data_IF_230852414236
#
_entry.id   IF_230852414236
#
_cell.length_a   1.000
_cell.length_b   1.000
_cell.length_c   1.000
_cell.angle_alpha   90.00
_cell.angle_beta   90.00
_cell.angle_gamma   90.00
#
_symmetry.space_group_name_H-M   'P 1'
#
loop_
_entity.id
_entity.type
_entity.pdbx_description
1 polymer ?
#
# COMPACT_ATOMS: atom_id res chain seq x y z
N UNK A 1 8.15 14.17 3.57
CA UNK A 1 8.52 14.87 4.41
C UNK A 1 10.50 14.87 4.81
N UNK A 2 11.15 13.43 4.54
CA UNK A 2 12.66 13.22 4.71
C UNK A 2 13.16 14.28 3.47
N UNK A 3 12.39 14.63 2.35
CA UNK A 3 13.07 15.34 1.04
C UNK A 3 12.71 16.72 1.24
N UNK A 4 11.75 17.20 2.70
CA UNK A 4 11.67 18.89 3.20
C UNK A 4 12.88 18.94 3.51
N UNK A 5 13.21 18.04 4.48
CA UNK A 5 14.35 17.94 5.58
C UNK A 5 15.53 18.52 5.24
N UNK A 6 15.71 17.41 3.88
CA UNK A 6 17.61 17.14 3.25
C UNK A 6 17.18 18.50 2.76
N UNK A 7 16.46 18.96 2.02
CA UNK A 7 16.30 20.31 1.32
C UNK A 7 16.49 21.56 1.86
N UNK A 8 17.11 21.80 3.36
CA UNK A 8 17.38 22.26 4.24
C UNK A 8 18.95 22.64 4.36
N UNK A 9 19.45 21.80 3.03
CA UNK A 9 21.30 21.87 3.62
C UNK A 9 21.34 20.87 4.75
N UNK A 10 22.70 21.00 4.60
CA UNK A 10 23.35 20.80 6.34
C UNK A 10 22.49 20.88 7.67
N UNK A 11 21.54 21.17 7.45
CA UNK A 11 20.93 21.73 9.20
C UNK A 11 20.42 20.84 9.58
N UNK A 12 19.56 19.40 8.80
CA UNK A 12 19.17 18.09 9.44
C UNK A 12 20.08 16.90 8.88
N UNK A 13 20.50 16.05 9.52
CA UNK A 13 21.27 14.64 9.42
C UNK A 13 19.80 13.61 9.74
N UNK A 14 19.31 12.96 8.55
CA UNK A 14 18.94 11.75 8.90
C UNK A 14 19.72 10.84 9.55
N UNK A 15 19.27 9.70 10.22
CA UNK A 15 19.59 8.54 11.09
C UNK A 15 18.93 7.55 11.08
N UNK A 16 18.83 6.71 11.59
CA UNK A 16 18.59 5.08 11.64
C UNK A 16 18.49 4.39 12.75
N UNK A 17 19.49 5.30 13.38
CA UNK A 17 19.20 4.82 15.09
C UNK A 17 18.69 6.00 15.64
N UNK A 18 17.36 5.69 16.60
CA UNK A 18 16.52 6.42 16.98
C UNK A 18 17.09 6.59 18.30
N UNK A 19 18.27 5.78 18.89
CA UNK A 19 18.41 6.47 19.96
C UNK A 19 19.39 7.97 19.92
N UNK A 20 19.76 8.08 18.78
CA UNK A 20 20.80 9.15 18.94
C UNK A 20 20.22 10.48 18.38
N UNK A 21 19.09 10.40 17.80
CA UNK A 21 17.96 11.23 17.04
C UNK A 21 17.69 12.13 18.19
N UNK A 22 18.28 13.64 18.00
CA UNK A 22 17.49 14.68 18.39
C UNK A 22 15.77 14.80 17.90
N UNK A 23 15.22 15.04 16.71
CA UNK A 23 14.20 15.11 16.78
C UNK A 23 13.92 13.41 15.99
N UNK A 24 12.47 13.38 16.43
CA UNK A 24 11.32 12.83 15.77
C UNK A 24 10.05 12.47 15.07
N UNK A 25 9.93 12.03 13.48
CA UNK A 25 8.68 12.35 13.15
C UNK A 25 7.78 11.00 12.77
N UNK A 26 7.23 10.86 13.97
CA UNK A 26 6.32 9.79 14.10
C UNK A 26 4.79 9.79 12.36
N UNK A 27 4.93 9.28 11.66
CA UNK A 27 3.71 9.25 10.21
C UNK A 27 2.80 8.10 10.96
N UNK A 28 1.20 8.43 11.07
CA UNK A 28 0.73 7.89 11.51
C UNK A 28 -0.61 7.54 10.76
N UNK A 29 -1.01 6.41 11.19
CA UNK A 29 -2.41 6.18 10.45
C UNK A 29 -4.14 6.01 11.23
N UNK A 30 -4.83 6.20 10.82
CA UNK A 30 -6.25 6.33 11.22
C UNK A 30 -7.10 6.07 10.89
N UNK A 31 -6.99 5.12 9.93
CA UNK A 31 -7.82 4.66 8.92
C UNK A 31 -8.59 3.14 9.55
N UNK A 32 -8.44 2.90 10.93
CA UNK A 32 -9.00 1.38 11.26
C UNK A 32 -8.11 1.51 13.10
N UNK A 33 -9.12 1.06 13.70
CA UNK A 33 -8.70 1.07 15.41
C UNK A 33 -7.25 0.33 15.49
N UNK A 34 -7.34 -1.13 15.30
CA UNK A 34 -5.80 -1.22 15.26
C UNK A 34 -4.38 -0.28 14.67
N UNK A 35 -4.76 -0.14 13.69
CA UNK A 35 -3.79 0.95 12.99
C UNK A 35 -3.51 2.17 13.84
N UNK A 36 -4.47 2.77 14.27
CA UNK A 36 -4.34 3.96 15.30
C UNK A 36 -4.01 3.66 17.03
N UNK A 37 -4.25 2.09 17.11
CA UNK A 37 -3.17 1.93 18.57
C UNK A 37 -2.19 1.58 18.23
N UNK A 38 -1.57 1.26 17.03
CA UNK A 38 -0.01 0.85 16.73
C UNK A 38 0.60 2.44 16.90
N UNK A 39 -0.41 3.39 15.98
CA UNK A 39 0.32 4.64 16.07
C UNK A 39 0.38 5.22 17.43
N UNK A 40 -0.53 4.91 18.30
CA UNK A 40 -0.19 5.15 20.06
C UNK A 40 1.01 4.66 20.49
N UNK A 41 1.12 3.22 20.28
CA UNK A 41 2.36 2.46 21.07
C UNK A 41 3.48 2.99 20.71
N UNK A 42 3.63 3.63 18.71
CA UNK A 42 5.03 3.82 18.49
C UNK A 42 4.93 5.47 18.98
N UNK A 43 4.04 6.30 19.25
CA UNK A 43 4.48 7.73 19.70
C UNK A 43 5.29 7.33 21.20
N UNK A 44 4.54 6.55 21.52
CA UNK A 44 4.67 6.35 22.69
C UNK A 44 6.63 6.09 23.26
N UNK A 45 6.45 4.81 22.34
CA UNK A 45 7.73 3.96 23.17
C UNK A 45 8.53 5.05 22.40
N UNK A 46 8.79 6.07 20.70
CA UNK A 46 9.56 7.04 20.28
C UNK A 46 9.71 8.20 21.88
N UNK A 47 9.03 8.59 22.39
CA UNK A 47 8.51 9.32 23.48
C UNK A 47 9.64 8.96 25.00
N UNK A 48 9.95 7.71 24.86
CA UNK A 48 10.96 7.46 25.95
C UNK A 48 12.03 8.26 25.69
N UNK A 49 12.61 8.25 24.73
CA UNK A 49 14.32 8.54 24.17
C UNK A 49 14.20 9.53 24.83
N UNK A 50 13.10 11.17 24.90
CA UNK A 50 13.36 11.98 25.75
C UNK A 50 13.31 12.00 27.36
N UNK A 51 13.60 10.69 27.83
CA UNK A 51 14.08 10.54 28.98
C UNK A 51 15.36 9.91 28.88
N UNK A 52 15.65 8.69 28.20
CA UNK A 52 16.68 7.82 28.53
C UNK A 52 17.55 8.48 27.07
N UNK A 53 17.28 9.14 26.17
CA UNK A 53 18.40 9.13 24.94
C UNK A 53 18.55 10.91 24.73
N UNK A 54 18.59 11.09 23.76
CA UNK A 54 18.72 12.34 23.34
C UNK A 54 18.01 13.26 22.47
N UNK A 55 16.32 12.67 22.30
CA UNK A 55 15.01 13.51 21.63
C UNK A 55 14.85 14.47 22.20
N UNK A 56 15.07 15.41 21.75
CA UNK A 56 13.98 16.94 22.56
C UNK A 56 13.08 16.94 21.82
N UNK A 57 12.82 16.70 20.15
CA UNK A 57 11.54 17.19 19.56
C UNK A 57 10.90 15.38 18.68
N UNK A 58 9.43 15.19 19.53
CA UNK A 58 8.45 14.86 18.48
C UNK A 58 7.51 15.18 18.12
N UNK A 59 7.30 15.29 16.55
CA UNK A 59 6.20 15.80 15.95
C UNK A 59 5.57 14.64 15.37
N UNK A 60 4.15 14.58 15.32
CA UNK A 60 3.43 13.35 14.84
C UNK A 60 2.73 14.08 14.00
N UNK A 61 2.40 13.27 12.73
CA UNK A 61 2.19 13.69 11.31
C UNK A 61 1.34 12.69 11.03
N UNK A 62 0.44 12.62 9.59
CA UNK A 62 -0.20 11.69 9.12
C UNK A 62 -1.68 11.59 9.21
N UNK A 63 -2.65 10.36 8.87
CA UNK A 63 -3.91 10.52 9.30
C UNK A 63 -4.39 10.63 10.63
N UNK A 64 -3.84 10.35 11.72
CA UNK A 64 -4.56 10.53 12.93
C UNK A 64 -3.78 12.43 13.51
N UNK A 65 -2.60 12.61 13.07
CA UNK A 65 -2.71 14.14 12.90
C UNK A 65 -3.36 14.84 12.58
N UNK A 66 -4.17 14.54 10.90
CA UNK A 66 -4.91 15.39 11.01
C UNK A 66 -6.47 15.02 11.84
N UNK A 67 -6.95 14.14 11.79
CA UNK A 67 -8.20 13.74 12.32
C UNK A 67 -8.46 14.06 13.85
N UNK A 68 -7.24 13.65 14.71
CA UNK A 68 -7.42 13.89 16.08
C UNK A 68 -6.39 14.79 16.16
N UNK A 69 -5.70 16.04 15.94
CA UNK A 69 -5.34 16.86 16.05
C UNK A 69 -5.13 17.44 17.70
N UNK A 70 -6.11 17.63 18.47
CA UNK A 70 -6.18 18.45 19.49
C UNK A 70 -6.26 17.54 20.87
N UNK A 71 -6.92 16.41 20.31
CA UNK A 71 -6.63 14.71 21.19
C UNK A 71 -5.54 14.43 21.35
N UNK A 72 -4.74 14.53 20.25
CA UNK A 72 -3.20 14.23 20.54
C UNK A 72 -2.08 15.35 21.57
N UNK A 73 -2.82 16.48 20.96
CA UNK A 73 -1.67 17.61 21.89
C UNK A 73 -2.21 17.39 23.46
N UNK A 74 -3.51 16.94 23.72
CA UNK A 74 -3.90 17.07 25.17
C UNK A 74 -3.54 15.67 26.06
N UNK A 75 -3.63 14.73 24.97
CA UNK A 75 -3.78 13.16 25.65
C UNK A 75 -2.47 12.34 25.64
N UNK A 76 -1.47 13.41 24.86
CA UNK A 76 0.04 12.80 24.98
C UNK A 76 0.98 14.26 24.97
N UNK A 77 1.22 14.54 26.29
CA UNK A 77 1.93 15.57 26.41
C UNK A 77 3.74 15.50 25.81
N UNK A 78 3.93 14.36 25.45
CA UNK A 78 5.23 13.95 25.37
C UNK A 78 5.46 14.70 24.16
N UNK A 79 4.32 14.81 22.80
CA UNK A 79 3.90 14.98 21.79
C UNK A 79 4.30 16.63 21.81
N UNK A 80 5.17 17.21 21.16
CA UNK A 80 5.66 18.81 21.21
C UNK A 80 5.05 19.34 19.61
N UNK A 81 4.97 18.92 18.40
CA UNK A 81 4.19 19.70 17.66
C UNK A 81 3.06 18.27 16.83
N UNK A 82 1.99 18.59 16.44
CA UNK A 82 1.49 17.94 15.25
C UNK A 82 1.14 18.87 14.06
N UNK A 83 1.37 17.99 13.12
CA UNK A 83 1.79 18.18 11.60
C UNK A 83 0.32 17.61 10.65
N UNK A 84 -0.39 18.34 10.21
CA UNK A 84 -1.52 17.66 9.28
C UNK A 84 -0.83 17.19 7.74
N UNK A 85 -1.67 16.37 7.27
CA UNK A 85 -1.28 15.47 6.46
C UNK A 85 -1.00 16.75 5.23
N UNK A 86 -1.37 17.68 5.00
CA UNK A 86 -1.61 18.65 3.82
C UNK A 86 -0.18 19.54 4.19
N UNK A 87 0.09 19.67 5.42
CA UNK A 87 1.17 20.52 6.15
C UNK A 87 2.44 20.50 6.09
N UNK A 88 3.07 19.29 5.48
CA UNK A 88 4.47 17.76 5.48
C UNK A 88 5.73 19.09 5.08
N UNK A 89 5.20 20.20 4.25
CA UNK A 89 6.22 20.91 3.89
C UNK A 89 6.54 22.07 5.06
N UNK A 90 5.64 22.07 6.22
CA UNK A 90 5.89 22.98 7.11
C UNK A 90 6.96 22.48 8.33
N UNK A 91 7.42 21.30 8.06
CA UNK A 91 8.33 20.26 8.68
C UNK A 91 9.47 20.96 9.19
N UNK A 92 10.42 21.67 8.64
CA UNK A 92 11.45 21.76 9.03
C UNK A 92 11.75 23.29 10.18
N UNK A 93 10.43 24.52 9.67
CA UNK A 93 9.97 25.47 10.32
C UNK A 93 9.29 25.13 11.84
N UNK A 94 8.45 23.90 11.92
CA UNK A 94 7.79 23.56 12.57
C UNK A 94 8.99 22.87 14.29
N UNK A 95 10.04 22.00 13.08
CA UNK A 95 11.29 21.85 14.01
C UNK A 95 12.34 22.92 15.09
N UNK A 96 12.66 23.90 13.91
CA UNK A 96 13.23 24.90 14.20
C UNK A 96 12.73 26.03 15.16
N UNK A 97 11.16 25.82 15.14
CA UNK A 97 10.45 26.48 16.52
C UNK A 97 10.91 25.59 17.95
N UNK A 98 10.69 24.15 17.65
CA UNK A 98 11.03 23.19 18.80
C UNK A 98 12.67 23.51 19.39
N UNK A 99 13.28 23.69 18.43
CA UNK A 99 14.66 23.61 18.92
C UNK A 99 15.22 25.18 19.52
N UNK A 100 14.05 26.18 19.09
CA UNK A 100 13.98 27.81 19.79
C UNK A 100 13.35 27.34 21.64
N UNK A 101 12.94 26.69 21.57
CA UNK A 101 12.36 26.44 23.11
C UNK A 101 11.03 26.71 22.57
N UNK A 102 10.21 26.89 21.46
CA UNK A 102 9.11 27.59 21.85
C UNK A 102 8.24 26.48 21.90
N UNK A 103 6.77 26.07 22.42
CA UNK A 103 5.88 25.16 22.08
C UNK A 103 4.89 25.46 21.37
N UNK A 104 4.55 24.64 20.32
CA UNK A 104 3.45 24.28 19.72
C UNK A 104 2.40 23.97 20.27
N UNK A 105 1.55 24.96 20.69
CA UNK A 105 -0.06 24.91 21.72
C UNK A 105 -0.44 24.26 20.44
N UNK A 106 -0.99 24.71 19.33
CA UNK A 106 -1.54 24.63 18.18
C UNK A 106 -0.93 23.82 17.19
N UNK A 107 -2.57 23.04 16.70
CA UNK A 107 -1.80 21.92 15.42
C UNK A 107 -1.60 23.03 14.33
N UNK A 108 -0.49 22.45 13.16
CA UNK A 108 -0.11 23.41 11.85
C UNK A 108 -0.46 22.37 11.14
N UNK A 109 -2.23 23.02 10.58
CA UNK A 109 -2.69 22.40 9.58
C UNK A 109 -2.76 22.98 8.50
N UNK A 110 -3.07 22.36 7.50
CA UNK A 110 -3.32 23.35 5.57
C UNK A 110 -4.66 22.73 5.71
N UNK A 111 -5.31 23.30 4.09
CA UNK A 111 -6.45 23.15 3.65
C UNK A 111 -6.49 21.72 3.04
N UNK A 112 -7.26 20.75 3.13
CA UNK A 112 -7.14 19.37 2.60
C UNK A 112 -7.00 19.13 1.68
N UNK A 113 -7.91 20.34 0.87
CA UNK A 113 -7.82 20.30 -0.40
C UNK A 113 -6.62 20.43 -1.41
N UNK A 114 -5.76 21.19 -0.64
CA UNK A 114 -4.46 21.57 -1.70
C UNK A 114 -3.58 20.32 -2.23
N UNK A 115 -3.28 20.90 -3.41
CA UNK A 115 -3.09 20.24 -4.08
C UNK A 115 -1.59 19.23 -3.71
N UNK A 116 -1.25 18.19 -3.96
CA UNK A 116 -0.19 17.29 -3.62
C UNK A 116 1.00 17.83 -4.60
N UNK A 117 2.09 18.10 -3.61
CA UNK A 117 3.30 18.37 -3.57
C UNK A 117 4.21 17.43 -4.27
N UNK A 118 4.94 17.55 -5.50
CA UNK A 118 5.10 17.36 -6.70
C UNK A 118 6.33 17.46 -7.13
N UNK A 119 7.17 18.52 -6.27
CA UNK A 119 8.46 19.24 -6.85
C UNK A 119 9.42 18.87 -5.91
N UNK A 120 9.09 17.55 -4.51
CA UNK A 120 10.56 17.46 -3.27
C UNK A 120 11.25 16.44 -3.92
N UNK A 121 12.39 16.64 -3.30
CA UNK A 121 13.28 16.13 -2.92
C UNK A 121 13.04 14.67 -2.46
N UNK A 122 13.14 13.24 -3.17
CA UNK A 122 13.08 11.82 -2.61
C UNK A 122 14.12 11.71 -1.85
N UNK A 123 14.06 10.67 -0.83
CA UNK A 123 14.99 9.83 0.15
C UNK A 123 14.31 8.70 0.30
N UNK A 124 14.85 7.68 -0.92
CA UNK A 124 14.70 6.25 -0.87
C UNK A 124 15.12 5.20 0.47
N UNK A 125 13.94 5.42 1.50
CA UNK A 125 14.62 4.40 2.84
C UNK A 125 14.25 2.81 2.78
N UNK A 126 13.24 2.10 1.58
CA UNK A 126 13.39 0.95 1.58
C UNK A 126 14.07 0.81 0.24
N UNK A 127 14.73 -0.21 -0.16
CA UNK A 127 15.47 -0.83 -0.78
C UNK A 127 15.42 -0.20 -2.17
N UNK A 128 16.51 0.21 -2.53
CA UNK A 128 16.78 1.78 -3.34
C UNK A 128 16.40 1.09 -5.08
N UNK A 129 15.89 -0.48 -5.27
CA UNK A 129 15.44 -0.46 -6.23
C UNK A 129 13.66 -0.62 -6.44
N UNK A 130 12.80 0.07 -5.25
CA UNK A 130 11.53 0.00 -4.99
C UNK A 130 10.77 1.43 -5.26
N UNK A 131 10.36 2.18 -6.24
CA UNK A 131 9.65 3.47 -5.94
C UNK A 131 7.96 3.74 -6.12
N UNK A 132 7.60 4.33 -4.83
CA UNK A 132 6.55 4.67 -4.78
C UNK A 132 5.71 6.01 -5.35
N UNK A 133 4.86 5.69 -6.45
CA UNK A 133 4.52 7.15 -7.07
C UNK A 133 3.03 7.56 -7.23
N UNK A 134 2.83 8.08 -6.24
CA UNK A 134 1.94 9.14 -5.46
C UNK A 134 1.19 9.90 -6.67
N UNK A 135 -0.08 8.90 -7.70
CA UNK A 135 -0.61 9.46 -8.18
C UNK A 135 -1.51 10.74 -8.66
N UNK A 136 -2.36 10.29 -7.01
CA UNK A 136 -3.55 11.36 -6.63
C UNK A 136 -3.67 11.73 -5.24
N UNK A 137 -4.27 11.96 -4.73
CA UNK A 137 -4.49 12.54 -3.20
C UNK A 137 -5.77 12.70 -3.09
N UNK A 138 -6.81 11.70 -2.05
CA UNK A 138 -8.13 12.38 -1.83
C UNK A 138 -8.77 11.16 -2.75
N UNK A 139 -10.64 11.32 -2.25
CA UNK A 139 -11.49 10.38 -2.75
C UNK A 139 -12.75 10.95 -2.70
N UNK A 140 -13.82 10.62 -3.74
CA UNK A 140 -14.91 11.26 -3.73
C UNK A 140 -15.87 9.73 -3.74
N UNK A 141 -15.41 8.82 -3.94
CA UNK A 141 -16.38 7.50 -3.71
C UNK A 141 -17.34 7.56 -2.23
N UNK A 142 -16.70 8.12 -1.75
CA UNK A 142 -18.21 8.00 -0.48
C UNK A 142 -18.87 7.25 0.61
N UNK A 143 -17.66 5.77 0.58
CA UNK A 143 -17.93 4.87 0.85
C UNK A 143 -18.90 4.72 2.45
N UNK A 144 -19.63 4.10 2.71
CA UNK A 144 -20.18 4.49 4.33
C UNK A 144 -19.23 4.09 5.59
N UNK A 145 -18.54 3.42 5.16
CA UNK A 145 -17.34 2.96 5.88
C UNK A 145 -15.96 3.54 6.14
N UNK A 146 -15.90 4.91 4.82
CA UNK A 146 -14.89 5.07 5.29
C UNK A 146 -14.41 7.02 5.38
N UNK A 147 -13.29 6.95 6.37
CA UNK A 147 -13.56 8.20 7.00
C UNK A 147 -12.06 9.13 5.85
N UNK A 148 -11.91 8.20 4.95
CA UNK A 148 -10.53 9.11 4.10
C UNK A 148 -11.17 10.48 3.14
N UNK A 149 -12.65 10.56 2.31
CA UNK A 149 -12.71 12.29 2.75
C UNK A 149 -12.48 13.18 3.33
N UNK A 150 -12.78 13.04 4.70
CA UNK A 150 -12.73 13.70 6.25
C UNK A 150 -11.18 13.65 6.15
N UNK A 151 -10.02 13.22 5.95
CA UNK A 151 -8.67 12.97 6.24
C UNK A 151 -7.77 13.42 5.24
N UNK A 152 -8.09 13.11 4.18
CA UNK A 152 -7.40 13.89 2.95
C UNK A 152 -8.10 14.27 1.49
N UNK A 153 -9.42 14.42 2.04
CA UNK A 153 -10.15 15.67 1.26
C UNK A 153 -10.61 15.02 -0.16
N UNK A 154 -10.99 15.75 -1.21
CA UNK A 154 -11.68 15.64 -2.27
C UNK A 154 -10.40 14.86 -3.34
N UNK A 155 -10.79 14.36 -4.22
CA UNK A 155 -9.52 13.71 -5.27
C UNK A 155 -9.47 14.68 -5.93
N UNK A 156 -7.81 14.50 -6.17
CA UNK A 156 -6.64 15.43 -6.93
C UNK A 156 -5.73 14.81 -7.38
N UNK A 157 -5.92 14.53 -8.58
CA UNK A 157 -4.67 14.07 -9.37
C UNK A 157 -3.47 15.22 -9.72
N UNK A 158 -2.15 14.16 -9.57
CA UNK A 158 -0.84 15.25 -9.91
C UNK A 158 -0.38 15.06 -11.68
N UNK A 159 -0.31 15.84 -11.83
CA UNK A 159 -0.21 16.49 -13.25
C UNK A 159 0.68 15.55 -13.99
N UNK A 160 0.76 14.70 -15.39
CA UNK A 160 1.21 13.93 -15.99
C UNK A 160 2.79 13.99 -16.09
N UNK A 161 3.18 15.11 -16.44
CA UNK A 161 4.43 15.93 -16.57
C UNK A 161 5.28 15.98 -15.36
N UNK A 162 4.45 16.14 -14.09
CA UNK A 162 5.09 16.38 -13.02
C UNK A 162 5.59 14.70 -12.55
N UNK A 163 4.53 13.85 -12.68
CA UNK A 163 4.43 12.32 -12.46
C UNK A 163 6.02 11.52 -13.01
N UNK A 164 5.53 11.96 -14.47
CA UNK A 164 7.10 11.73 -15.34
C UNK A 164 8.46 11.71 -14.91
N UNK A 165 8.61 13.46 -14.44
CA UNK A 165 9.99 13.97 -13.99
C UNK A 165 10.17 13.00 -12.39
N UNK A 166 9.34 12.79 -11.55
CA UNK A 166 9.73 12.27 -10.67
C UNK A 166 9.79 10.46 -10.42
N UNK A 167 8.92 10.01 -11.57
CA UNK A 167 9.33 8.82 -12.16
C UNK A 167 11.02 8.43 -12.63
N UNK A 168 11.26 9.61 -13.78
CA UNK A 168 12.72 9.58 -13.99
C UNK A 168 13.76 9.69 -12.81
N UNK A 169 13.37 10.93 -11.92
CA UNK A 169 14.33 11.16 -10.58
C UNK A 169 14.36 9.74 -9.73
N UNK A 170 12.97 8.43 -9.26
CA UNK A 170 13.32 7.71 -9.37
C UNK A 170 14.18 6.69 -9.24
N UNK A 171 14.01 6.45 -10.98
CA UNK A 171 14.88 5.52 -11.47
C UNK A 171 16.49 6.02 -11.32
N UNK A 172 16.74 7.23 -11.51
CA UNK A 172 18.01 7.65 -11.13
C UNK A 172 18.60 7.59 -9.69
N UNK A 173 17.66 7.35 -8.53
CA UNK A 173 18.06 7.20 -7.54
C UNK A 173 18.27 5.27 -7.19
N UNK A 174 17.89 4.70 -8.51
CA UNK A 174 18.14 3.49 -8.24
C UNK A 174 16.51 2.11 -8.87
N UNK A 175 15.53 3.39 -8.53
CA UNK A 175 14.61 2.40 -8.78
C UNK A 175 14.01 1.85 -10.36
N UNK A 176 13.08 0.23 -9.48
CA UNK A 176 13.54 -0.29 -11.19
C UNK A 176 12.21 -0.94 -11.26
N UNK A 177 11.54 -1.02 -10.01
CA UNK A 177 9.63 -1.18 -10.01
C UNK A 177 9.29 -0.15 -9.77
N UNK A 178 8.02 0.90 -9.94
CA UNK A 178 7.58 1.87 -10.19
C UNK A 178 5.89 1.17 -9.68
N UNK A 179 5.44 1.58 -8.13
CA UNK A 179 4.68 1.69 -7.71
C UNK A 179 3.56 2.63 -7.82
N UNK A 180 2.47 2.55 -8.13
CA UNK A 180 1.07 3.59 -8.33
C UNK A 180 0.44 3.39 -7.12
N UNK A 181 0.17 4.73 -6.62
CA UNK A 181 -0.40 4.70 -5.58
C UNK A 181 -1.23 6.08 -5.15
N UNK A 182 -2.35 5.49 -4.99
CA UNK A 182 -3.88 6.58 -4.44
C UNK A 182 -4.87 6.50 -3.78
N UNK A 183 -5.86 7.00 -3.49
CA UNK A 183 -6.69 5.91 -2.34
C UNK A 183 -7.72 5.40 -3.63
N UNK A 184 -8.18 5.66 -4.52
CA UNK A 184 -8.33 5.48 -5.82
C UNK A 184 -7.49 5.80 -7.38
N UNK A 185 -7.06 5.02 -8.04
CA UNK A 185 -6.15 5.04 -8.58
C UNK A 185 -6.49 5.16 -10.35
N UNK A 186 -7.78 4.42 -10.76
CA UNK A 186 -8.70 4.00 -12.06
C UNK A 186 -9.10 5.27 -12.27
N UNK A 187 -9.60 6.31 -11.25
CA UNK A 187 -10.04 7.37 -11.68
C UNK A 187 -8.66 8.69 -12.36
N UNK A 188 -7.66 8.04 -12.39
CA UNK A 188 -6.46 9.25 -12.45
C UNK A 188 -6.82 10.05 -13.41
N UNK A 189 -6.76 11.37 -13.49
CA UNK A 189 -6.90 12.41 -14.46
C UNK A 189 -8.51 12.75 -14.95
N UNK A 190 -9.45 12.58 -13.96
CA UNK A 190 -10.58 13.10 -14.07
C UNK A 190 -11.14 14.42 -13.79
N UNK A 191 -10.19 14.46 -12.85
CA UNK A 191 -10.22 15.96 -12.44
C UNK A 191 -9.57 17.14 -13.19
N UNK A 192 -8.36 16.80 -13.88
CA UNK A 192 -7.34 17.56 -14.34
C UNK A 192 -7.68 17.85 -15.85
N UNK A 193 -8.16 16.64 -16.85
CA UNK A 193 -8.85 15.89 -17.98
C UNK A 193 -9.85 16.38 -17.94
N UNK A 194 -10.66 16.37 -17.55
CA UNK A 194 -11.87 15.79 -17.88
C UNK A 194 -12.14 14.59 -18.30
N UNK A 195 -11.52 13.25 -18.18
CA UNK A 195 -11.27 12.08 -18.27
C UNK A 195 -10.54 11.00 -17.62
N UNK A 196 -10.58 9.69 -17.91
CA UNK A 196 -9.33 8.86 -17.08
C UNK A 196 -7.89 8.63 -18.05
N UNK A 197 -7.14 8.95 -17.76
CA UNK A 197 -5.94 9.26 -17.98
C UNK A 197 -4.67 8.07 -17.14
N UNK A 198 -5.09 7.00 -16.82
CA UNK A 198 -4.12 6.09 -16.10
C UNK A 198 -3.94 5.36 -17.14
N UNK A 199 -4.23 4.68 -18.58
CA UNK A 199 -3.40 4.18 -19.53
C UNK A 199 -2.88 5.11 -20.03
N UNK A 200 -2.92 6.09 -20.16
CA UNK A 200 -1.93 7.29 -21.22
C UNK A 200 -0.79 7.04 -20.09
N UNK A 201 -0.95 7.57 -18.88
CA UNK A 201 0.15 7.48 -17.78
C UNK A 201 1.22 6.37 -18.28
N UNK A 202 0.43 5.19 -17.73
CA UNK A 202 0.87 4.17 -17.80
C UNK A 202 2.10 3.68 -19.01
N UNK A 203 1.48 4.06 -20.12
CA UNK A 203 2.26 3.67 -21.58
C UNK A 203 3.47 4.80 -21.42
N UNK A 204 3.39 6.27 -20.76
CA UNK A 204 4.40 7.22 -20.72
C UNK A 204 5.21 6.99 -19.67
N UNK A 205 4.90 6.09 -18.57
CA UNK A 205 6.35 5.35 -17.66
C UNK A 205 6.65 4.38 -18.37
N UNK A 206 6.19 3.71 -18.91
CA UNK A 206 6.48 2.48 -20.15
C UNK A 206 8.20 3.17 -20.41
N UNK A 207 7.93 4.04 -21.26
CA UNK A 207 8.99 4.92 -22.23
C UNK A 207 10.10 4.84 -21.43
N UNK A 208 10.26 4.85 -20.05
CA UNK A 208 11.21 5.27 -19.18
C UNK A 208 12.21 4.38 -19.40
N UNK A 209 13.38 5.02 -19.63
CA UNK A 209 14.65 3.84 -19.56
C UNK A 209 15.16 3.55 -18.51
N UNK A 210 15.09 1.88 -17.68
CA UNK A 210 15.54 1.40 -16.37
C UNK A 210 14.43 1.25 -15.65
N UNK A 211 13.11 1.78 -16.05
CA UNK A 211 12.00 1.06 -15.09
C UNK A 211 11.85 -0.60 -15.76
N UNK A 212 11.58 -1.51 -14.67
CA UNK A 212 11.69 -2.72 -15.20
C UNK A 212 10.38 -3.31 -15.19
N UNK A 213 9.61 -2.88 -13.75
CA UNK A 213 8.09 -3.36 -13.16
C UNK A 213 7.34 -2.10 -13.20
N UNK A 214 6.34 -2.04 -13.52
CA UNK A 214 5.13 -0.96 -13.02
C UNK A 214 4.28 -2.18 -12.16
N UNK A 215 3.56 -1.51 -10.97
CA UNK A 215 2.60 -1.78 -10.22
C UNK A 215 1.78 -0.89 -10.24
N UNK A 216 0.20 -1.46 -10.26
CA UNK A 216 -1.02 -0.26 -9.81
C UNK A 216 -1.68 -0.92 -8.73
N UNK A 217 -1.76 0.03 -7.73
CA UNK A 217 -2.78 -0.46 -6.96
C UNK A 217 -3.77 0.25 -6.75
N UNK A 218 -5.07 -0.49 -5.56
CA UNK A 218 -6.24 0.60 -5.19
C UNK A 218 -7.02 0.86 -6.67
N UNK A 219 -7.58 -0.30 -7.16
CA UNK A 219 -8.49 -0.23 -8.25
C UNK A 219 -9.93 -0.09 -8.10
N UNK A 220 -10.66 0.31 -8.10
CA UNK A 220 -12.15 0.22 -7.85
C UNK A 220 -12.60 -0.67 -9.05
N UNK A 221 -13.26 -2.09 -8.56
CA UNK A 221 -13.78 -2.75 -9.77
C UNK A 221 -14.70 -1.96 -10.93
N UNK A 222 -15.54 -1.37 -10.85
CA UNK A 222 -16.42 -0.22 -11.59
C UNK A 222 -15.86 0.71 -12.48
N UNK A 223 -14.29 1.30 -11.97
CA UNK A 223 -13.56 2.13 -12.89
C UNK A 223 -12.58 1.91 -13.68
N UNK A 224 -12.76 0.39 -13.73
CA UNK A 224 -11.72 -0.44 -14.72
C UNK A 224 -12.32 -0.46 -15.99
N UNK A 225 -11.30 0.22 -17.01
CA UNK A 225 -12.02 0.27 -18.59
C UNK A 225 -11.29 -1.09 -19.45
N UNK A 226 -12.03 -1.00 -20.73
CA UNK A 226 -11.36 -2.31 -20.96
C UNK A 226 -10.10 -1.36 -22.02
N UNK A 227 -9.72 -0.21 -22.20
CA UNK A 227 -8.79 0.67 -22.46
C UNK A 227 -7.57 0.27 -21.10
N UNK A 228 -7.40 0.32 -19.76
CA UNK A 228 -6.99 -0.18 -18.90
C UNK A 228 -6.38 -1.71 -19.29
N UNK A 229 -7.46 -2.47 -19.07
CA UNK A 229 -7.25 -3.85 -19.58
C UNK A 229 -5.77 -3.93 -20.55
N UNK A 230 -6.36 -3.48 -21.50
CA UNK A 230 -5.56 -3.57 -22.69
C UNK A 230 -4.43 -3.15 -22.71
N UNK A 231 -4.33 -2.03 -22.11
CA UNK A 231 -2.24 -1.21 -21.77
C UNK A 231 -1.77 -2.46 -21.04
N UNK A 232 -2.40 -3.06 -19.87
CA UNK A 232 -2.00 -3.88 -19.06
C UNK A 232 -0.98 -5.36 -19.81
N UNK A 233 -2.10 -5.31 -20.94
CA UNK A 233 -1.74 -6.42 -21.54
C UNK A 233 -0.93 -6.22 -22.69
N UNK A 234 -0.66 -4.94 -23.35
CA UNK A 234 0.31 -4.91 -24.39
C UNK A 234 1.59 -4.19 -23.99
N UNK A 235 1.92 -3.65 -22.55
CA UNK A 235 2.67 -3.49 -22.06
C UNK A 235 3.50 -3.87 -20.89
N UNK A 236 4.64 -4.52 -21.56
CA UNK A 236 5.51 -5.49 -20.81
C UNK A 236 5.84 -5.18 -19.47
N UNK A 237 6.05 -3.85 -19.08
CA UNK A 237 6.93 -3.61 -18.07
C UNK A 237 5.26 -3.34 -17.20
N UNK A 238 4.33 -3.11 -17.35
CA UNK A 238 2.52 -3.31 -16.70
C UNK A 238 2.95 -5.02 -16.07
N UNK A 239 2.70 -4.93 -14.85
CA UNK A 239 2.74 -6.41 -14.13
C UNK A 239 1.09 -7.03 -14.67
N UNK A 240 1.62 -8.31 -14.68
CA UNK A 240 -0.05 -8.88 -14.74
C UNK A 240 -0.64 -8.72 -13.02
N UNK A 241 -0.44 -8.19 -12.15
CA UNK A 241 -0.97 -7.71 -11.12
C UNK A 241 -2.03 -6.73 -11.21
N UNK A 242 -3.57 -6.51 -10.49
CA UNK A 242 -4.13 -5.93 -10.33
C UNK A 242 -4.65 -6.09 -8.83
N UNK A 243 -4.49 -4.81 -7.91
CA UNK A 243 -5.00 -4.96 -6.22
C UNK A 243 -6.63 -4.66 -6.67
N UNK A 244 -7.66 -4.61 -6.30
CA UNK A 244 -9.28 -4.52 -6.46
C UNK A 244 -9.84 -4.75 -5.58
N UNK A 245 -9.97 -4.24 -4.52
CA UNK A 245 -10.61 -3.94 -3.29
C UNK A 245 -12.59 -4.01 -3.55
N UNK A 246 -13.01 -5.47 -3.53
CA UNK A 246 -14.28 -6.02 -3.71
C UNK A 246 -15.18 -5.47 -2.26
N UNK A 247 -14.64 -5.40 -1.32
CA UNK A 247 -15.32 -5.35 -0.09
C UNK A 247 -15.80 -6.12 0.66
N UNK A 248 -17.22 -6.99 -0.17
CA UNK A 248 -18.13 -7.59 -0.02
C UNK A 248 -18.65 -8.22 -1.21
N UNK A 249 -19.65 -9.32 -1.20
CA UNK A 249 -20.20 -9.82 -2.67
C UNK A 249 -21.63 -9.98 -2.25
N UNK A 250 -22.21 -9.61 -1.60
CA UNK A 250 -23.85 -9.63 -1.00
C UNK A 250 -24.40 -8.18 -1.66
N UNK A 251 -25.02 -7.88 -2.22
CA UNK A 251 -25.53 -6.79 -3.24
C UNK A 251 -25.98 -5.68 -2.54
N UNK A 252 -26.98 -6.19 -1.78
CA UNK A 252 -27.29 -5.74 -0.65
C UNK A 252 -26.59 -4.95 0.74
N UNK A 253 -25.43 -5.75 0.84
CA UNK A 253 -24.28 -5.05 1.85
C UNK A 253 -23.70 -4.15 0.90
N UNK A 254 -23.13 -4.89 -0.26
CA UNK A 254 -22.61 -3.63 -1.08
C UNK A 254 -23.27 -2.44 -1.39
N UNK A 255 -24.59 -2.05 -1.43
CA UNK A 255 -25.35 -0.80 -1.21
C UNK A 255 -25.43 -0.57 -0.03
N UNK A 256 -25.59 -1.03 0.67
CA UNK A 256 -25.01 -0.15 2.25
C UNK A 256 -23.65 0.24 2.57
N UNK A 257 -23.09 -0.57 1.98
CA UNK A 257 -21.59 0.14 1.70
C UNK A 257 -21.34 1.41 1.24
N UNK A 258 -22.38 1.57 0.39
CA UNK A 258 -22.06 2.84 -1.17
C UNK A 258 -21.36 2.73 -2.20
N UNK A 259 -20.84 1.29 -2.25
CA UNK A 259 -20.79 0.68 -3.58
C UNK A 259 -21.67 0.63 -4.59
N UNK A 260 -20.88 0.93 -6.21
CA UNK A 260 -21.94 0.94 -6.79
C UNK A 260 -21.82 0.08 -7.86
N UNK A 261 -21.38 -1.57 -7.73
CA UNK A 261 -21.22 -2.80 -8.32
C UNK A 261 -22.12 -3.60 -7.58
N UNK A 262 -22.58 -4.64 -7.85
CA UNK A 262 -22.99 -5.95 -7.78
C UNK A 262 -22.16 -7.38 -7.75
N UNK A 263 -22.27 -8.24 -7.07
CA UNK A 263 -21.86 -9.35 -7.65
C UNK A 263 -21.86 -10.39 -8.88
N UNK A 264 -22.58 -9.95 -9.61
CA UNK A 264 -22.14 -10.03 -11.04
C UNK A 264 -21.51 -9.23 -11.62
N UNK A 265 -21.11 -8.30 -11.26
CA UNK A 265 -20.64 -7.16 -12.13
C UNK A 265 -18.95 -7.94 -11.61
N UNK A 266 -18.71 -8.24 -10.41
CA UNK A 266 -17.31 -8.58 -9.60
C UNK A 266 -17.42 -9.88 -10.37
N UNK A 267 -18.01 -10.69 -10.38
CA UNK A 267 -17.96 -11.43 -11.09
C UNK A 267 -17.00 -11.57 -12.50
N UNK A 268 -18.60 -11.09 -13.44
CA UNK A 268 -17.87 -10.88 -14.94
C UNK A 268 -16.06 -9.56 -14.85
N UNK A 269 -15.56 -9.23 -13.99
CA UNK A 269 -14.53 -8.30 -14.28
C UNK A 269 -13.75 -9.34 -13.96
N UNK A 270 -13.53 -10.02 -12.91
CA UNK A 270 -12.62 -11.08 -12.80
C UNK A 270 -12.17 -12.16 -13.93
N UNK A 271 -13.50 -12.32 -14.40
CA UNK A 271 -13.49 -13.12 -15.57
C UNK A 271 -13.23 -12.66 -16.43
N UNK A 272 -13.61 -11.31 -16.60
CA UNK A 272 -12.84 -10.72 -17.95
C UNK A 272 -11.31 -10.56 -17.96
N UNK A 273 -10.57 -9.80 -16.34
CA UNK A 273 -9.06 -10.11 -15.96
C UNK A 273 -8.34 -11.08 -16.86
N UNK A 274 -9.15 -12.14 -16.18
CA UNK A 274 -8.34 -13.68 -16.55
C UNK A 274 -8.41 -14.10 -17.49
N UNK A 275 -9.52 -13.88 -18.49
CA UNK A 275 -9.37 -14.12 -20.17
C UNK A 275 -8.83 -13.47 -20.99
N UNK A 276 -8.70 -11.68 -20.19
CA UNK A 276 -7.73 -11.24 -21.55
C UNK A 276 -6.33 -11.22 -21.07
N UNK A 277 -5.82 -11.34 -19.65
CA UNK A 277 -4.59 -11.64 -19.16
C UNK A 277 -4.76 -13.03 -18.35
N UNK A 278 -4.09 -14.06 -18.94
CA UNK A 278 -4.45 -15.08 -18.21
C UNK A 278 -3.08 -15.55 -16.97
N UNK A 279 -2.62 -15.09 -16.99
CA UNK A 279 -1.62 -15.22 -15.68
C UNK A 279 -1.91 -13.65 -14.76
N UNK A 280 -2.80 -13.04 -14.87
CA UNK A 280 -3.08 -12.24 -13.89
C UNK A 280 -3.22 -12.62 -12.70
N UNK A 281 -2.85 -11.97 -11.65
CA UNK A 281 -2.84 -11.95 -9.89
C UNK A 281 -3.71 -11.21 -9.32
N UNK A 282 -4.43 -11.42 -9.14
CA UNK A 282 -5.92 -10.65 -8.63
C UNK A 282 -5.94 -10.87 -7.01
N UNK A 283 -4.92 -9.39 -6.62
CA UNK A 283 -5.24 -9.13 -4.77
C UNK A 283 -6.79 -8.20 -5.13
N UNK A 284 -7.05 -8.51 -3.84
CA UNK A 284 -8.69 -8.19 -3.11
C UNK A 284 -8.31 -7.75 -1.33
N UNK A 285 -9.64 -6.81 -1.06
CA UNK A 285 -9.80 -7.10 0.31
C UNK A 285 -11.04 -6.91 0.32
N UNK A 286 -11.63 -7.62 1.77
CA UNK A 286 -12.62 -8.08 2.25
C UNK A 286 -13.06 -7.29 3.37
N UNK A 287 -14.44 -6.84 4.20
CA UNK A 287 -15.08 -6.54 5.10
C UNK A 287 -15.60 -7.12 5.94
N UNK A 288 -15.33 -7.73 6.89
CA UNK A 288 -16.44 -9.11 7.77
C UNK A 288 -17.09 -8.35 8.23
N UNK A 289 -18.53 -8.75 8.91
CA UNK A 289 -19.41 -7.99 9.81
C UNK A 289 -19.26 -6.40 9.54
N UNK A 290 -19.67 -5.79 8.54
CA UNK A 290 -20.45 -4.79 8.00
C UNK A 290 -21.68 -4.82 8.76
N UNK A 291 -21.77 -3.50 9.15
CA UNK A 291 -23.61 -3.12 9.90
C UNK A 291 -24.66 -4.02 8.79
N UNK A 292 -25.59 -4.39 9.57
CA UNK A 292 -26.51 -5.38 8.77
C UNK A 292 -26.29 -6.39 8.09
N UNK A 293 -25.16 -6.94 8.07
CA UNK A 293 -24.45 -8.05 7.96
C UNK A 293 -24.89 -9.62 8.53
N UNK A 294 -25.96 -10.25 7.66
CA UNK A 294 -26.40 -11.38 8.01
C UNK A 294 -25.77 -12.70 7.44
N UNK A 295 -26.14 -14.04 8.60
CA UNK A 295 -25.42 -15.13 8.05
C UNK A 295 -25.52 -15.64 6.81
N UNK A 296 -26.75 -15.06 6.58
CA UNK A 296 -26.97 -15.31 4.58
C UNK A 296 -25.68 -14.53 3.55
N UNK A 297 -25.68 -12.97 3.67
CA UNK A 297 -24.59 -12.81 3.32
C UNK A 297 -23.31 -13.11 3.53
N UNK A 298 -22.58 -13.54 4.83
CA UNK A 298 -21.78 -13.91 5.13
C UNK A 298 -21.27 -15.40 4.28
N UNK A 299 -22.26 -16.48 4.05
CA UNK A 299 -22.41 -17.44 3.26
C UNK A 299 -22.40 -17.14 1.88
N UNK A 300 -23.11 -15.80 1.58
CA UNK A 300 -22.96 -15.57 0.10
C UNK A 300 -21.48 -15.18 -0.36
N UNK A 301 -20.65 -14.24 0.75
CA UNK A 301 -19.36 -13.84 0.64
C UNK A 301 -18.65 -15.21 0.33
N UNK A 302 -18.55 -15.83 1.27
CA UNK A 302 -17.55 -17.79 1.28
C UNK A 302 -18.37 -18.18 0.26
N UNK A 303 -19.12 -18.45 -0.67
CA UNK A 303 -19.25 -19.08 -1.54
C UNK A 303 -18.74 -18.39 -2.91
N UNK A 304 -18.70 -16.83 -2.94
CA UNK A 304 -17.55 -16.21 -3.93
C UNK A 304 -16.33 -15.77 -3.46
N UNK A 305 -15.45 -16.57 -2.55
CA UNK A 305 -14.61 -16.11 -2.37
C UNK A 305 -14.19 -17.51 -3.11
N UNK A 306 -14.78 -18.37 -2.46
CA UNK A 306 -14.34 -20.51 -3.16
C UNK A 306 -14.44 -20.29 -4.79
N UNK A 307 -15.17 -19.22 -5.54
CA UNK A 307 -15.60 -19.56 -6.88
C UNK A 307 -15.01 -18.92 -7.25
N UNK A 308 -14.10 -17.18 -6.83
CA UNK A 308 -13.38 -16.66 -7.19
C UNK A 308 -12.27 -16.76 -7.54
N UNK A 309 -11.80 -16.94 -6.79
CA UNK A 309 -10.09 -18.16 -6.04
C UNK A 309 -9.43 -17.50 -6.13
N UNK A 310 -9.54 -15.94 -5.82
CA UNK A 310 -8.32 -14.79 -5.49
C UNK A 310 -7.17 -15.50 -5.16
N UNK A 311 -5.93 -14.59 -6.41
CA UNK A 311 -4.62 -15.07 -5.95
C UNK A 311 -4.16 -14.59 -4.17
N UNK A 312 -4.50 -13.20 -3.68
CA UNK A 312 -4.41 -12.44 -2.83
C UNK A 312 -5.74 -11.93 -1.96
N UNK A 313 -5.75 -12.08 -0.78
CA UNK A 313 -6.67 -11.55 -0.12
C UNK A 313 -6.55 -11.26 1.17
N UNK A 314 -7.07 -10.30 1.43
CA UNK A 314 -7.01 -9.69 2.89
C UNK A 314 -8.58 -9.46 3.37
N UNK A 315 -9.02 -10.29 4.63
CA UNK A 315 -10.32 -9.77 5.20
C UNK A 315 -9.65 -9.04 6.73
N UNK A 316 -10.45 -7.65 6.51
CA UNK A 316 -10.60 -6.86 8.01
C UNK A 316 -11.69 -6.83 8.61
N UNK A 317 -12.17 -6.82 10.01
CA UNK A 317 -13.38 -7.27 10.38
C UNK A 317 -13.70 -5.54 10.37
N UNK A 318 -14.63 -4.94 10.53
CA UNK A 318 -15.48 -3.55 10.34
C UNK A 318 -15.30 -2.84 11.58
N UNK A 319 -14.31 -2.05 11.28
CA UNK A 319 -14.40 -1.04 11.99
C UNK A 319 -14.61 0.21 12.28
N UNK A 320 -15.51 0.20 13.24
CA UNK A 320 -16.90 1.60 13.61
C UNK A 320 -15.63 3.42 13.91
N UNK A 321 -15.88 3.51 12.22
CA UNK A 321 -14.77 4.77 12.57
C UNK A 321 -15.75 5.67 12.84
N UNK A 322 -15.35 6.94 13.67
CA UNK A 322 -15.98 8.09 14.11
C UNK A 322 -16.44 9.04 12.75
N UNK A 323 -17.68 9.56 12.98
CA UNK A 323 -18.12 10.55 11.55
C UNK A 323 -18.40 9.81 10.08
N UNK A 324 -18.26 8.76 10.12
CA UNK A 324 -18.78 7.85 8.93
C UNK A 324 -20.17 7.72 9.10
N UNK A 325 -20.62 7.34 8.39
CA UNK A 325 -22.23 7.31 8.26
C UNK A 325 -22.50 6.16 8.50
N UNK A 326 -21.26 4.52 8.73
CA UNK A 326 -22.00 3.08 8.96
C UNK A 326 -21.46 3.18 10.27
N UNK A 327 -21.39 3.82 11.13
CA UNK A 327 -20.98 4.28 12.21
C UNK A 327 -22.29 4.78 13.17
N UNK A 328 -22.84 5.01 12.16
CA UNK A 328 -24.50 5.16 13.47
C UNK A 328 -25.88 4.31 12.55
N UNK A 329 -25.42 3.44 11.50
CA UNK A 329 -26.05 2.48 11.36
C UNK A 329 -26.94 1.32 12.34
N UNK A 330 -27.73 0.67 12.19
CA UNK A 330 -28.65 -0.08 12.92
C UNK A 330 -27.87 -1.86 12.30
N UNK A 331 -28.09 -2.53 13.27
CA UNK A 331 -27.50 -3.63 13.09
C UNK A 331 -26.05 -4.32 13.08
N UNK A 332 -25.05 -3.39 13.96
CA UNK A 332 -23.75 -3.48 14.59
C UNK A 332 -23.59 -4.94 15.01
N UNK A 333 -22.70 -5.55 14.36
CA UNK A 333 -22.33 -6.90 14.25
C UNK A 333 -21.56 -7.11 15.32
N UNK A 334 -21.78 -7.92 16.23
CA UNK A 334 -21.13 -8.44 17.41
C UNK A 334 -19.56 -8.41 17.27
N UNK A 335 -18.28 -7.93 17.79
CA UNK A 335 -16.94 -8.06 17.26
C UNK A 335 -16.84 -9.63 17.48
N UNK A 336 -17.10 -10.07 18.08
CA UNK A 336 -16.90 -12.12 18.29
C UNK A 336 -17.34 -12.74 16.94
N UNK A 337 -18.38 -12.15 16.36
CA UNK A 337 -19.23 -12.38 14.76
C UNK A 337 -18.07 -12.24 13.92
N UNK A 338 -17.65 -10.86 14.10
CA UNK A 338 -16.96 -10.28 13.29
C UNK A 338 -15.92 -10.69 12.89
N UNK A 339 -15.15 -11.41 14.10
CA UNK A 339 -13.76 -11.86 13.80
C UNK A 339 -14.03 -13.92 13.72
N UNK A 340 -14.96 -14.51 13.94
CA UNK A 340 -15.46 -15.59 13.90
C UNK A 340 -15.57 -15.23 11.99
N UNK A 341 -16.19 -14.56 11.60
CA UNK A 341 -16.60 -14.43 9.79
C UNK A 341 -15.17 -14.44 9.31
N UNK A 342 -14.47 -13.44 9.37
CA UNK A 342 -12.92 -13.18 9.27
C UNK A 342 -12.28 -14.06 8.98
N UNK A 343 -12.22 -15.38 10.14
CA UNK A 343 -11.93 -16.39 10.08
C UNK A 343 -11.97 -17.78 9.39
N UNK A 344 -13.19 -17.44 9.21
CA UNK A 344 -13.90 -18.89 7.85
C UNK A 344 -13.13 -18.20 6.87
N UNK A 345 -13.55 -16.77 6.29
CA UNK A 345 -12.91 -16.16 4.91
C UNK A 345 -11.45 -16.58 4.60
N UNK A 346 -10.49 -16.04 6.13
CA UNK A 346 -9.29 -15.91 6.09
C UNK A 346 -8.80 -17.47 5.83
N UNK A 347 -9.16 -18.41 6.12
CA UNK A 347 -9.15 -20.54 6.02
C UNK A 347 -9.69 -20.36 4.97
N UNK A 348 -10.64 -20.27 4.26
CA UNK A 348 -11.14 -20.23 2.48
C UNK A 348 -9.76 -19.90 1.79
N UNK A 349 -9.56 -18.78 1.81
CA UNK A 349 -8.97 -17.90 0.94
C UNK A 349 -7.06 -19.40 1.06
N UNK A 350 -6.58 -19.43 2.78
CA UNK A 350 -5.31 -20.13 2.77
C UNK A 350 -5.88 -21.41 2.05
N UNK A 351 -6.57 -21.93 1.60
CA UNK A 351 -6.59 -23.20 0.62
C UNK A 351 -6.37 -23.14 -0.48
N UNK A 352 -7.12 -21.65 -0.91
CA UNK A 352 -6.73 -21.24 -2.29
C UNK A 352 -5.22 -21.09 -2.78
N UNK A 353 -4.69 -20.44 -1.60
CA UNK A 353 -3.57 -19.49 -1.88
C UNK A 353 -1.93 -20.71 -1.81
N UNK A 354 -3.00 -21.50 -1.16
CA UNK A 354 -1.96 -22.90 -1.11
C UNK A 354 -1.97 -23.57 -2.54
N UNK A 355 -2.83 -23.84 -2.96
CA UNK A 355 -3.11 -24.29 -4.36
C UNK A 355 -2.49 -23.74 -5.27
N UNK A 356 -3.00 -22.31 -5.45
CA UNK A 356 -1.92 -21.64 -6.01
C UNK A 356 -0.47 -21.32 -6.47
N UNK A 357 -0.36 -21.19 -5.21
CA UNK A 357 1.09 -21.25 -5.14
C UNK A 357 1.82 -23.15 -5.54
N UNK A 358 1.09 -24.04 -5.19
CA UNK A 358 1.54 -25.34 -5.84
C UNK A 358 1.37 -25.51 -7.48
N UNK A 359 0.40 -24.28 -7.98
CA UNK A 359 0.78 -24.30 -9.37
C UNK A 359 1.51 -23.70 -10.24
N UNK A 360 2.67 -23.28 -9.02
CA UNK A 360 4.42 -22.40 -9.64
C UNK A 360 4.95 -23.61 -9.92
N UNK A 361 4.90 -24.66 -9.23
CA UNK A 361 6.00 -25.20 -9.37
C UNK A 361 6.51 -25.97 -10.69
N UNK A 362 7.74 -25.57 -10.86
CA UNK A 362 8.07 -26.24 -12.05
C UNK A 362 7.80 -24.76 -12.99
N UNK A 363 7.09 -23.76 -12.76
CA UNK A 363 7.68 -22.75 -13.41
C UNK A 363 8.98 -21.95 -13.64
N UNK A 364 9.45 -20.92 -14.36
CA UNK A 364 10.51 -19.98 -14.23
C UNK A 364 9.76 -18.57 -13.93
N UNK A 365 9.95 -17.75 -12.90
CA UNK A 365 9.53 -16.67 -12.70
C UNK A 365 10.98 -15.79 -12.35
N UNK A 366 10.27 -14.13 -13.03
CA UNK A 366 11.37 -13.33 -13.10
C UNK A 366 11.40 -12.81 -11.51
N UNK A 367 12.43 -12.37 -10.88
CA UNK A 367 12.66 -12.54 -9.50
C UNK A 367 13.26 -11.50 -9.19
N UNK A 368 12.82 -10.43 -8.37
CA UNK A 368 13.61 -9.45 -8.03
C UNK A 368 14.30 -9.98 -6.75
N UNK A 369 15.07 -9.65 -6.31
CA UNK A 369 16.07 -9.98 -5.12
C UNK A 369 15.98 -8.57 -4.22
N UNK A 370 15.23 -9.34 -3.21
CA UNK A 370 15.23 -8.14 -1.80
C UNK A 370 16.60 -8.46 -1.00
N UNK A 371 16.87 -9.58 -0.39
CA UNK A 371 17.91 -9.65 -0.11
C UNK A 371 18.90 -10.56 0.61
N UNK A 372 20.02 -10.94 1.12
CA UNK A 372 19.97 -12.54 1.04
C UNK A 372 20.07 -12.60 2.84
N UNK A 373 19.53 -13.42 3.18
CA UNK A 373 19.14 -14.11 4.49
C UNK A 373 20.04 -14.67 5.69
N UNK A 374 20.28 -14.66 6.86
CA UNK A 374 21.24 -15.36 7.52
C UNK A 374 20.46 -16.81 7.18
N UNK A 375 22.23 -17.43 7.13
CA UNK A 375 21.74 -18.71 6.85
C UNK A 375 21.78 -19.35 5.64
N UNK A 376 22.06 -20.61 5.42
CA UNK A 376 22.45 -21.73 4.05
C UNK A 376 21.26 -22.45 4.02
N UNK A 377 21.43 -23.09 2.51
CA UNK A 377 20.45 -24.38 2.22
C UNK A 377 20.97 -25.28 2.81
N UNK A 378 20.56 -26.50 3.16
CA UNK A 378 20.85 -27.97 3.63
C UNK A 378 22.04 -28.23 2.69
N UNK A 379 22.50 -27.70 1.82
CA UNK A 379 23.23 -27.94 0.59
C UNK A 379 24.27 -26.96 0.93
N UNK A 380 24.55 -26.08 2.05
CA UNK A 380 25.37 -25.08 1.84
C UNK A 380 25.27 -24.14 1.11
N UNK A 381 24.43 -23.52 -0.18
CA UNK A 381 24.18 -22.54 -0.82
C UNK A 381 23.67 -21.72 0.31
N UNK A 382 24.10 -20.00 -0.27
CA UNK A 382 22.92 -19.12 -0.10
C UNK A 382 21.74 -18.73 -0.15
N UNK A 383 20.96 -18.59 0.53
CA UNK A 383 19.55 -18.18 0.01
C UNK A 383 19.38 -16.68 0.32
N UNK A 384 18.57 -16.71 -0.16
CA UNK A 384 18.10 -15.16 -0.94
C UNK A 384 16.15 -15.30 -0.43
N UNK A 385 15.69 -13.86 -0.17
CA UNK A 385 14.88 -13.51 -0.11
C UNK A 385 14.48 -12.66 -1.80
N UNK A 386 13.53 -13.33 -2.40
CA UNK A 386 13.04 -12.41 -3.57
C UNK A 386 11.51 -12.17 -3.45
N UNK A 387 11.22 -11.51 -4.56
CA UNK A 387 9.49 -11.15 -5.20
C UNK A 387 9.71 -11.31 -6.61
N UNK A 388 8.43 -11.49 -6.82
CA UNK A 388 8.18 -11.79 -8.05
C UNK A 388 6.60 -11.16 -8.60
N UNK A 389 6.11 -10.51 -9.64
CA UNK A 389 5.52 -9.41 -10.02
C UNK A 389 3.83 -10.31 -9.26
N UNK A 390 3.74 -11.60 -8.66
CA UNK A 390 2.67 -11.53 -7.75
C UNK A 390 2.59 -11.25 -6.66
N UNK A 391 3.26 -10.35 -6.03
CA UNK A 391 3.90 -9.60 -4.95
C UNK A 391 4.14 -8.54 -4.75
N UNK A 392 3.59 -7.92 -3.98
CA UNK A 392 3.97 -6.32 -3.18
C UNK A 392 5.06 -6.72 -2.09
N UNK A 393 6.13 -5.85 -1.88
CA UNK A 393 7.00 -5.43 -1.35
C UNK A 393 6.63 -5.36 -0.15
N UNK A 394 6.63 -5.99 1.11
CA UNK A 394 6.46 -6.11 2.42
C UNK A 394 4.86 -6.54 3.15
N UNK A 395 4.11 -6.90 1.70
CA UNK A 395 2.84 -7.26 2.02
C UNK A 395 2.44 -8.67 2.01
N UNK A 396 2.93 -9.14 0.42
CA UNK A 396 2.66 -10.25 0.02
C UNK A 396 3.80 -11.65 0.40
N UNK A 397 3.81 -12.29 -0.12
CA UNK A 397 4.52 -13.14 -0.16
C UNK A 397 6.12 -13.35 -0.72
N UNK A 398 7.37 -14.09 -0.60
CA UNK A 398 8.78 -14.06 -0.66
C UNK A 398 8.34 -15.51 -1.64
N UNK A 399 9.58 -15.23 -2.43
CA UNK A 399 10.23 -16.28 -3.19
C UNK A 399 11.80 -16.86 -2.57
N UNK A 400 11.65 -17.44 -1.66
CA UNK A 400 13.34 -18.00 -1.19
C UNK A 400 14.30 -18.89 -2.21
N UNK A 401 15.21 -18.24 -2.83
CA UNK A 401 16.44 -18.39 -3.66
C UNK A 401 17.40 -18.98 -3.23
N UNK A 402 17.70 -20.04 -3.33
CA UNK A 402 18.94 -21.42 -3.39
C UNK A 402 20.27 -21.15 -4.44
N UNK A 403 21.46 -20.52 -4.15
CA UNK A 403 22.35 -20.77 -5.12
C UNK A 403 23.60 -20.55 -4.49
N UNK A 404 24.62 -20.40 -5.28
CA UNK A 404 26.03 -20.22 -4.91
C UNK A 404 26.68 -18.85 -5.79
N UNK A 405 25.65 -18.25 -6.67
CA UNK A 405 25.98 -17.11 -7.36
C UNK A 405 25.98 -16.07 -5.75
N UNK A 406 26.54 -14.84 -5.84
CA UNK A 406 26.47 -13.91 -5.24
C UNK A 406 25.37 -13.09 -5.86
N UNK A 407 24.63 -12.47 -4.98
CA UNK A 407 23.19 -11.54 -5.72
C UNK A 407 23.08 -9.98 -5.33
N UNK A 408 22.99 -9.43 -5.80
CA UNK A 408 22.73 -7.73 -5.15
C UNK A 408 21.46 -7.72 -5.08
N UNK A 409 20.59 -6.87 -3.72
CA UNK A 409 19.85 -6.46 -3.65
C UNK A 409 19.18 -5.59 -4.81
N UNK A 410 18.18 -5.67 -5.51
CA UNK A 410 17.32 -5.24 -6.81
C UNK A 410 18.01 -5.29 -7.90
N UNK A 411 18.79 -6.70 -8.07
CA UNK A 411 19.17 -7.65 -9.27
C UNK A 411 17.43 -8.44 -9.25
N UNK A 412 17.60 -8.56 -10.59
CA UNK A 412 16.18 -9.64 -11.15
C UNK A 412 17.06 -10.53 -11.74
N UNK A 413 16.64 -11.63 -11.33
CA UNK A 413 17.04 -13.18 -12.52
C UNK A 413 15.80 -14.10 -12.38
N UNK A 414 16.05 -14.99 -13.25
CA UNK A 414 14.94 -16.01 -13.21
C UNK A 414 15.18 -17.40 -12.58
N UNK A 415 13.97 -17.65 -12.09
CA UNK A 415 14.25 -18.58 -10.46
C UNK A 415 13.00 -19.83 -11.48
N UNK A 416 13.38 -20.79 -11.70
CA UNK A 416 12.79 -22.01 -11.66
C UNK A 416 12.17 -22.15 -10.38
N UNK A 417 10.89 -22.23 -9.96
CA UNK A 417 10.03 -22.56 -8.92
C UNK A 417 9.98 -23.79 -8.78
N UNK A 418 10.87 -24.69 -7.07
CA UNK A 418 11.21 -26.01 -6.91
C UNK A 418 10.06 -26.72 -5.88
N UNK A 419 9.27 -25.82 -5.03
CA UNK A 419 8.83 -26.04 -3.81
C UNK A 419 7.52 -24.29 -3.42
N UNK A 420 6.66 -25.46 -2.22
CA UNK A 420 6.58 -24.35 -1.43
C UNK A 420 6.09 -24.40 -0.26
N UNK A 421 6.35 -23.10 0.84
CA UNK A 421 6.41 -23.27 2.46
C UNK A 421 5.52 -22.50 2.29
N UNK A 422 4.12 -22.89 2.54
CA UNK A 422 3.12 -21.98 3.04
C UNK A 422 2.37 -21.38 1.79
N UNK A 423 2.89 -20.18 2.24
CA UNK A 423 2.31 -18.57 1.07
C UNK A 423 3.81 -18.81 0.10
N UNK A 424 4.82 -18.76 0.77
CA UNK A 424 5.65 -18.46 0.17
C UNK A 424 6.48 -19.57 -1.21
N UNK A 425 7.16 -19.11 -2.06
CA UNK A 425 7.94 -20.46 -2.88
C UNK A 425 9.43 -20.42 -2.83
N UNK A 426 9.58 -21.79 -2.93
CA UNK A 426 10.99 -21.87 -2.97
C UNK A 426 11.48 -21.93 -4.30
N UNK A 427 12.61 -21.56 -4.63
CA UNK A 427 13.38 -22.16 -6.36
C UNK A 427 14.26 -21.69 -6.16
N UNK A 428 15.33 -22.24 -7.57
CA UNK A 428 16.72 -21.84 -7.72
C UNK A 428 16.78 -21.08 -9.33
N UNK A 429 17.92 -20.86 -9.26
CA UNK A 429 18.14 -19.87 -10.67
C UNK A 429 18.06 -20.71 -11.78
N UNK A 430 17.64 -19.81 -13.14
CA UNK A 430 17.09 -21.06 -13.79
C UNK A 430 18.52 -19.99 -14.52
N UNK A 431 19.52 -21.37 -14.56
CA UNK A 431 20.80 -21.14 -15.99
C UNK A 431 20.50 -21.73 -17.27
N UNK A 432 19.42 -20.58 -17.95
CA UNK A 432 19.31 -20.87 -19.13
C UNK A 432 21.23 -20.66 -19.89
N UNK A 433 21.57 -21.33 -20.37
CA UNK A 433 22.66 -21.05 -21.27
C UNK A 433 22.46 -20.01 -22.49
N UNK A 434 22.94 -18.97 -22.01
CA UNK A 434 22.76 -17.45 -22.97
C UNK A 434 23.55 -18.51 -24.21
N UNK A 435 23.06 -19.06 -24.61
CA UNK A 435 23.35 -18.76 -26.15
C UNK A 435 24.01 -17.85 -26.57
N UNK A 436 25.17 -17.39 -26.77
CA UNK A 436 25.90 -16.18 -27.24
C UNK A 436 25.35 -15.56 -28.42
#
# INVERSE_FOLDING_TARGET
>A
MMGYLKGTGDRYTLTDDESEADAAVVNTCAFIDSAKQESIDNILEIARYKKTGHLKALVVTGCMAQRYHDEILKELPEVDAVVGTTAEDSLPAVLDRIFAGEKANEPVLQDVSRAPAADVDRVLTIGSHVGYLKIAEGCDKCCSYCAIPMIRGHYRSVPMEKLVADAKRLVSLGARELILVAQETTLYGTDLYGEKKLPELLRRLCLISGVKWIRVLYCYPEEITMELVQTMKEEKKILPYIDMPVQHASDRILKRMGRRTTRRELEAMVQTLRREIPDICIRTTLISGFPGETEEDHRELLSFVKKMKFDRLGVYTYSREEGTPAAKFDGQVHPGTRERRRRELMLAQQEIAFHAAGEQVGTTLETVIEGRLPGKAPDGRDVYAGRTYRDIPDVDSNIFVATRRDLLSGEFVDVKVTGTDGYDLTGEIDYHESSE
#
